data_IF_870063195080
#
_entry.id   IF_870063195080
#
_cell.length_a   1.000
_cell.length_b   1.000
_cell.length_c   1.000
_cell.angle_alpha   90.00
_cell.angle_beta   90.00
_cell.angle_gamma   90.00
#
_symmetry.space_group_name_H-M   'P 1'
#
loop_
_entity.id
_entity.type
_entity.pdbx_description
1 polymer ?
#
# COMPACT_ATOMS: atom_id res chain seq x y z
N UNK A 1 23.42 32.24 7.19
CA UNK A 1 22.60 33.27 6.51
C UNK A 1 22.54 33.28 5.07
N UNK A 2 23.13 33.22 4.24
CA UNK A 2 23.49 33.58 2.86
C UNK A 2 23.16 32.40 2.44
N UNK A 3 23.81 30.92 2.40
CA UNK A 3 23.34 29.41 2.17
C UNK A 3 21.92 29.24 2.19
N UNK A 4 20.78 29.77 3.25
CA UNK A 4 19.61 29.24 3.80
C UNK A 4 18.99 29.83 2.70
N UNK A 5 19.40 31.25 2.08
CA UNK A 5 18.00 32.19 1.26
C UNK A 5 18.63 31.81 -0.34
N UNK A 6 19.97 30.78 -0.42
CA UNK A 6 19.76 30.18 -1.90
C UNK A 6 19.39 28.66 -1.64
N UNK A 7 18.52 28.02 -0.60
CA UNK A 7 18.48 26.72 -1.05
C UNK A 7 16.61 27.27 -1.11
N UNK A 8 16.14 28.14 -0.24
CA UNK A 8 15.33 28.38 -0.78
C UNK A 8 14.72 29.10 -1.72
N UNK A 9 15.64 29.94 -2.57
CA UNK A 9 15.81 30.72 -3.81
C UNK A 9 15.53 29.83 -4.83
N UNK A 10 16.62 28.58 -4.62
CA UNK A 10 16.94 27.81 -5.37
C UNK A 10 15.47 26.78 -5.45
N UNK A 11 14.84 26.64 -4.36
CA UNK A 11 13.32 25.89 -4.62
C UNK A 11 12.51 27.05 -5.17
N UNK A 12 12.59 28.36 -4.98
CA UNK A 12 11.67 29.00 -5.63
C UNK A 12 12.05 29.41 -7.12
N UNK A 13 13.54 29.24 -7.33
CA UNK A 13 13.27 29.74 -8.52
C UNK A 13 13.49 27.94 -9.52
N UNK A 14 12.97 27.14 -9.31
CA UNK A 14 13.14 26.41 -10.29
C UNK A 14 11.62 26.26 -10.42
N UNK A 15 11.80 27.59 -11.87
CA UNK A 15 10.06 27.30 -12.17
C UNK A 15 9.49 25.97 -12.67
N UNK A 16 8.06 26.02 -13.29
CA UNK A 16 7.85 24.52 -13.59
C UNK A 16 8.75 24.54 -14.98
N UNK A 17 9.36 25.23 -15.81
CA UNK A 17 9.85 25.09 -16.98
C UNK A 17 11.38 24.12 -16.48
N UNK A 18 11.96 24.49 -14.95
CA UNK A 18 13.27 23.72 -14.75
C UNK A 18 13.05 22.41 -14.21
N UNK A 19 11.97 22.23 -13.63
CA UNK A 19 11.49 21.08 -12.93
C UNK A 19 11.19 19.94 -14.11
N UNK A 20 11.01 20.47 -15.19
CA UNK A 20 10.67 20.10 -16.56
C UNK A 20 8.59 19.86 -16.44
N UNK A 21 7.77 20.42 -15.77
CA UNK A 21 6.79 20.78 -15.30
C UNK A 21 6.27 21.96 -16.60
N UNK A 22 4.89 21.29 -16.93
CA UNK A 22 4.12 21.94 -17.44
C UNK A 22 3.66 23.25 -16.69
N UNK A 23 3.13 24.39 -17.32
CA UNK A 23 2.32 25.46 -16.11
C UNK A 23 1.20 24.88 -15.60
N UNK A 24 0.46 23.89 -15.49
CA UNK A 24 -0.32 22.57 -14.48
C UNK A 24 0.22 22.37 -13.42
N UNK A 25 1.60 22.19 -13.77
CA UNK A 25 2.44 21.28 -12.74
C UNK A 25 2.68 19.71 -12.97
N UNK A 26 2.51 19.88 -14.37
CA UNK A 26 2.35 17.82 -14.97
C UNK A 26 3.73 17.74 -15.61
N UNK A 27 4.37 17.28 -15.49
CA UNK A 27 5.58 16.60 -15.78
C UNK A 27 5.87 16.70 -16.69
N UNK A 28 6.39 17.91 -17.90
CA UNK A 28 6.59 17.76 -19.06
C UNK A 28 7.41 16.40 -19.70
N UNK A 29 6.59 15.75 -20.87
CA UNK A 29 7.54 14.80 -21.42
C UNK A 29 8.37 15.31 -22.25
N UNK A 30 9.77 14.67 -22.95
CA UNK A 30 10.64 15.19 -23.82
C UNK A 30 9.51 14.33 -25.36
N UNK A 31 9.29 15.32 -25.69
CA UNK A 31 8.78 14.28 -27.15
C UNK A 31 10.13 13.91 -28.33
N UNK A 32 10.00 12.70 -27.62
CA UNK A 32 10.66 12.07 -28.89
C UNK A 32 9.74 11.13 -29.75
N UNK A 33 9.70 11.17 -30.91
CA UNK A 33 8.73 10.56 -32.16
C UNK A 33 9.24 8.93 -31.79
N UNK A 34 7.70 8.51 -31.06
CA UNK A 34 7.86 6.99 -30.78
C UNK A 34 7.14 6.14 -30.86
N UNK A 35 7.03 5.09 -31.00
CA UNK A 35 6.27 4.07 -32.18
C UNK A 35 4.85 3.52 -31.50
N UNK A 36 3.98 3.45 -32.02
CA UNK A 36 2.70 3.13 -31.43
C UNK A 36 2.25 2.89 -30.15
N UNK A 37 3.23 1.76 -29.80
CA UNK A 37 2.90 1.14 -28.30
C UNK A 37 3.31 1.89 -27.26
N UNK A 38 4.71 3.00 -27.77
CA UNK A 38 5.12 3.90 -26.56
C UNK A 38 4.00 4.80 -26.47
N UNK A 39 2.93 5.35 -27.01
CA UNK A 39 1.39 6.26 -26.96
C UNK A 39 0.85 5.94 -25.60
N UNK A 40 0.88 4.51 -25.88
CA UNK A 40 0.00 3.57 -24.54
C UNK A 40 0.45 3.70 -23.39
N UNK A 41 1.78 3.05 -23.23
CA UNK A 41 2.59 3.20 -21.87
C UNK A 41 2.76 4.88 -21.40
N UNK A 42 3.15 5.34 -22.44
CA UNK A 42 3.00 7.09 -22.30
C UNK A 42 1.86 7.59 -21.78
N UNK A 43 0.67 7.35 -22.07
CA UNK A 43 -0.29 7.72 -21.54
C UNK A 43 -0.99 7.57 -20.50
N UNK A 44 -0.57 5.80 -20.20
CA UNK A 44 -0.78 5.35 -18.55
C UNK A 44 0.37 5.49 -17.82
N UNK A 45 1.86 6.06 -18.20
CA UNK A 45 2.43 7.08 -17.55
C UNK A 45 2.28 8.27 -17.52
N UNK A 46 1.15 8.39 -17.61
CA UNK A 46 0.61 9.98 -17.37
C UNK A 46 -0.49 9.96 -16.34
N UNK A 47 -1.32 8.95 -16.74
CA UNK A 47 -2.34 9.07 -15.76
C UNK A 47 -2.22 9.83 -14.88
N UNK A 48 -3.97 10.61 -14.29
CA UNK A 48 -4.37 11.22 -13.11
C UNK A 48 -5.37 10.78 -12.42
N UNK A 49 -5.76 10.76 -11.13
CA UNK A 49 -7.38 10.66 -10.79
C UNK A 49 -7.26 12.06 -9.87
N UNK A 50 -7.71 13.29 -10.73
CA UNK A 50 -8.20 14.38 -9.87
C UNK A 50 -6.63 15.37 -9.70
N UNK A 51 -6.09 15.50 -8.53
CA UNK A 51 -4.77 16.19 -7.92
C UNK A 51 -3.60 14.87 -8.03
N UNK A 52 -4.00 13.83 -8.03
CA UNK A 52 -3.14 12.43 -7.93
C UNK A 52 -2.61 12.21 -8.76
N UNK A 53 -1.73 11.87 -9.39
CA UNK A 53 -0.32 11.61 -10.20
C UNK A 53 -0.13 10.03 -9.88
N UNK A 54 -1.14 9.31 -10.73
CA UNK A 54 -0.84 7.71 -10.94
C UNK A 54 0.32 7.09 -11.32
N UNK A 55 0.23 7.51 -12.74
CA UNK A 55 1.60 7.34 -13.48
C UNK A 55 1.27 5.38 -13.74
N UNK A 56 2.15 4.86 -14.03
CA UNK A 56 1.91 3.27 -15.02
C UNK A 56 1.82 2.48 -13.21
N UNK A 57 2.46 2.49 -11.90
CA UNK A 57 2.56 1.82 -10.97
C UNK A 57 1.12 2.11 -10.20
N UNK A 58 0.94 3.45 -10.67
CA UNK A 58 -0.39 3.49 -9.31
C UNK A 58 -1.93 3.25 -10.46
N UNK A 59 -1.39 3.50 -11.78
CA UNK A 59 -2.84 2.93 -12.53
C UNK A 59 -2.69 1.46 -12.33
N UNK A 60 -1.75 0.70 -11.95
CA UNK A 60 -1.84 -0.96 -11.70
C UNK A 60 -2.55 -0.84 -10.56
N UNK A 61 -1.66 -0.36 -9.89
CA UNK A 61 -2.35 -0.55 -8.12
C UNK A 61 -4.00 -0.07 -8.21
N UNK A 62 -4.67 0.83 -9.01
CA UNK A 62 -5.46 1.12 -8.52
C UNK A 62 -6.44 0.21 -9.54
N UNK A 63 -6.34 -0.26 -10.94
CA UNK A 63 -6.81 -1.62 -11.41
C UNK A 63 -6.84 -2.81 -10.57
N UNK A 64 -5.76 -2.75 -9.54
CA UNK A 64 -5.53 -4.23 -9.59
C UNK A 64 -6.66 -4.43 -8.00
N UNK A 65 -6.42 -3.25 -7.30
CA UNK A 65 -7.07 -2.70 -5.94
C UNK A 65 -9.02 -2.59 -6.51
N UNK A 66 -9.08 -2.43 -7.09
CA UNK A 66 -10.67 -1.97 -7.74
C UNK A 66 -11.07 -3.87 -7.88
N UNK A 67 -10.31 -4.53 -8.64
CA UNK A 67 -10.20 -5.88 -8.94
C UNK A 67 -10.19 -6.48 -7.43
N UNK A 68 -9.85 -6.51 -6.84
CA UNK A 68 -9.60 -7.18 -5.38
C UNK A 68 -10.81 -6.87 -4.64
N UNK A 69 -10.90 -5.50 -4.81
CA UNK A 69 -12.37 -5.51 -4.58
C UNK A 69 -13.51 -5.77 -4.73
N UNK A 70 -13.83 -5.62 -6.09
CA UNK A 70 -14.68 -6.34 -6.91
C UNK A 70 -15.00 -8.09 -6.82
N UNK A 71 -14.34 -8.77 -6.54
CA UNK A 71 -14.02 -10.27 -6.60
C UNK A 71 -14.39 -10.77 -5.07
N UNK A 72 -13.65 -9.67 -3.98
CA UNK A 72 -14.38 -10.13 -3.00
C UNK A 72 -15.99 -9.91 -2.66
N UNK A 73 -16.29 -8.41 -3.60
CA UNK A 73 -17.63 -8.40 -2.88
C UNK A 73 -18.37 -9.62 -3.83
N UNK A 74 -18.02 -10.22 -5.06
CA UNK A 74 -19.07 -11.30 -6.03
C UNK A 74 -18.65 -12.59 -5.06
N UNK A 75 -17.52 -12.69 -4.08
CA UNK A 75 -17.37 -14.03 -3.56
C UNK A 75 -18.34 -14.02 -1.66
N UNK A 76 -18.33 -12.71 -1.40
CA UNK A 76 -19.44 -12.74 -0.64
C UNK A 76 -21.01 -12.71 -1.01
N UNK A 77 -21.06 -12.50 -2.06
CA UNK A 77 -22.29 -12.12 -3.18
C UNK A 77 -22.91 -14.04 -3.16
N UNK A 78 -21.72 -14.78 -3.21
CA UNK A 78 -21.88 -16.51 -4.29
C UNK A 78 -22.11 -16.90 -2.86
N UNK A 79 -21.81 -16.63 -1.68
CA UNK A 79 -21.87 -17.38 -0.62
C UNK A 79 -22.98 -17.09 0.16
N UNK A 80 -23.70 -16.05 -0.16
CA UNK A 80 -25.20 -15.91 0.16
C UNK A 80 -26.01 -16.46 -0.85
N UNK A 81 -25.57 -17.66 -2.15
CA UNK A 81 -26.31 -17.51 -3.10
C UNK A 81 -27.09 -16.38 -3.92
N UNK A 82 -26.29 -16.17 -4.28
CA UNK A 82 -26.49 -14.40 -4.87
C UNK A 82 -27.40 -13.66 -4.84
N UNK A 83 -27.70 -13.59 -3.49
CA UNK A 83 -29.25 -12.86 -2.58
C UNK A 83 -28.71 -11.56 -1.82
N UNK A 84 -29.08 -10.55 -2.78
CA UNK A 84 -28.71 -9.23 -2.10
C UNK A 84 -29.38 -8.63 -1.07
N UNK A 85 -30.40 -9.29 -0.76
CA UNK A 85 -31.22 -9.14 0.60
C UNK A 85 -30.46 -9.38 1.67
N UNK A 86 -30.05 -10.89 1.36
CA UNK A 86 -29.07 -11.91 2.48
C UNK A 86 -27.45 -11.12 2.46
N UNK A 87 -26.88 -10.62 1.25
CA UNK A 87 -25.46 -10.00 1.95
C UNK A 87 -26.04 -8.80 2.97
N UNK A 88 -26.60 -7.80 2.12
CA UNK A 88 -27.03 -6.78 3.61
C UNK A 88 -27.46 -6.97 4.73
N UNK A 89 -28.45 -7.83 5.02
CA UNK A 89 -28.41 -8.38 6.32
C UNK A 89 -27.50 -9.28 7.01
N UNK A 90 -26.84 -9.92 6.69
CA UNK A 90 -25.37 -10.51 7.11
C UNK A 90 -23.86 -9.81 6.88
N UNK A 91 -23.73 -8.38 6.50
CA UNK A 91 -22.67 -8.04 5.75
C UNK A 91 -21.92 -8.10 6.81
N UNK A 92 -21.70 -7.86 8.09
CA UNK A 92 -20.70 -8.01 9.49
C UNK A 92 -20.06 -9.57 9.44
N UNK A 93 -21.11 -10.34 9.08
CA UNK A 93 -20.57 -12.15 9.04
C UNK A 93 -20.30 -12.50 7.63
N UNK A 94 -20.71 -11.88 6.58
CA UNK A 94 -20.28 -12.63 5.67
C UNK A 94 -18.22 -12.29 4.88
N UNK A 95 -18.45 -13.30 4.21
CA UNK A 95 -16.65 -13.08 4.04
C UNK A 95 -16.33 -13.76 2.78
N UNK A 96 -15.14 -13.61 2.16
CA UNK A 96 -14.65 -14.37 1.18
C UNK A 96 -13.33 -15.38 1.97
N UNK A 97 -13.67 -16.08 1.53
CA UNK A 97 -12.75 -17.44 2.76
C UNK A 97 -11.21 -18.16 1.69
N UNK A 98 -10.46 -18.27 2.69
CA UNK A 98 -9.06 -18.95 1.82
C UNK A 98 -9.47 -20.31 1.78
N UNK A 99 -8.75 -20.83 0.96
CA UNK A 99 -9.30 -22.53 0.43
C UNK A 99 -9.08 -23.42 1.59
N UNK A 100 -9.80 -24.49 1.70
CA UNK A 100 -9.53 -25.70 2.71
C UNK A 100 -8.21 -26.03 2.58
N UNK A 101 -8.10 -26.81 3.68
CA UNK A 101 -6.84 -27.50 4.55
C UNK A 101 -6.23 -28.53 2.57
N UNK A 102 -7.42 -29.24 2.41
CA UNK A 102 -7.02 -30.36 1.49
C UNK A 102 -6.51 -29.73 -0.25
N UNK A 103 -6.33 -28.49 0.03
CA UNK A 103 -5.97 -28.06 -1.20
C UNK A 103 -4.15 -28.01 -1.00
N UNK A 104 -3.92 -27.51 0.25
CA UNK A 104 -2.61 -27.11 0.74
C UNK A 104 -1.93 -25.89 0.00
N UNK A 105 -1.48 -25.83 -0.72
CA UNK A 105 -0.43 -24.69 -1.28
C UNK A 105 -1.21 -24.62 -3.34
N UNK A 106 -2.12 -25.88 -3.61
CA UNK A 106 -2.60 -26.05 -4.48
C UNK A 106 -3.52 -24.79 -5.30
N UNK A 107 -3.88 -24.74 -5.99
CA UNK A 107 -4.70 -23.68 -7.19
C UNK A 107 -6.26 -24.60 -7.07
N UNK A 108 -7.02 -24.46 -5.79
CA UNK A 108 -8.64 -25.26 -5.58
C UNK A 108 -9.41 -24.53 -7.12
N UNK A 109 -10.64 -25.11 -7.10
CA UNK A 109 -11.73 -24.52 -8.12
C UNK A 109 -11.92 -23.56 -7.43
N UNK A 110 -12.71 -22.46 -8.60
CA UNK A 110 -12.50 -20.88 -8.22
C UNK A 110 -13.59 -20.63 -7.29
N UNK A 111 -15.15 -21.10 -7.13
CA UNK A 111 -15.76 -21.30 -5.87
C UNK A 111 -15.18 -21.99 -4.31
N UNK A 112 -14.38 -22.92 -4.17
CA UNK A 112 -13.39 -23.46 -3.34
C UNK A 112 -12.78 -23.01 -2.65
N UNK A 113 -11.93 -21.10 -3.04
CA UNK A 113 -11.36 -21.03 -2.61
C UNK A 113 -10.37 -20.32 -3.95
N UNK A 114 -10.38 -20.71 -4.81
CA UNK A 114 -9.62 -19.93 -6.13
C UNK A 114 -9.80 -18.70 -5.95
N UNK A 115 -10.89 -17.97 -6.15
CA UNK A 115 -11.43 -17.10 -6.34
C UNK A 115 -10.62 -15.93 -4.97
N UNK A 116 -10.58 -16.64 -3.59
CA UNK A 116 -10.02 -16.09 -3.00
C UNK A 116 -9.11 -15.29 -3.38
N UNK A 117 -8.08 -16.44 -3.94
CA UNK A 117 -6.07 -16.65 -4.13
C UNK A 117 -6.17 -15.16 -5.33
N UNK A 118 -7.01 -15.36 -6.50
CA UNK A 118 -6.99 -14.61 -7.27
C UNK A 118 -7.24 -13.01 -6.43
N UNK A 119 -7.87 -12.81 -6.07
CA UNK A 119 -8.30 -11.66 -5.07
C UNK A 119 -6.86 -11.17 -4.36
N UNK A 120 -6.57 -12.30 -3.93
CA UNK A 120 -5.15 -12.02 -2.87
C UNK A 120 -4.20 -11.32 -3.90
N UNK A 121 -3.67 -11.85 -4.66
CA UNK A 121 -2.69 -12.12 -5.66
C UNK A 121 -3.11 -10.40 -6.20
N UNK A 122 -4.12 -10.19 -6.83
CA UNK A 122 -4.60 -8.33 -7.56
C UNK A 122 -4.41 -7.66 -5.99
N UNK A 123 -4.62 -8.02 -4.58
CA UNK A 123 -4.47 -7.28 -3.86
C UNK A 123 -2.99 -7.11 -3.41
N UNK A 124 -1.69 -8.05 -3.34
CA UNK A 124 -0.86 -8.00 -3.04
C UNK A 124 -0.23 -7.15 -3.80
N UNK A 125 -0.13 -7.56 -5.65
CA UNK A 125 0.10 -6.49 -6.61
C UNK A 125 0.23 -5.11 -6.52
N UNK A 126 -1.27 -4.65 -5.99
CA UNK A 126 -1.75 -3.47 -6.35
C UNK A 126 -0.53 -2.36 -4.82
N UNK A 127 -0.56 -3.21 -3.97
CA UNK A 127 -0.04 -2.40 -2.63
C UNK A 127 1.45 -2.38 -3.07
N UNK A 128 1.90 -3.38 -3.63
CA UNK A 128 3.64 -3.21 -3.74
C UNK A 128 3.43 -2.53 -5.43
N UNK A 129 2.50 -2.17 -6.04
CA UNK A 129 2.61 -0.93 -7.39
C UNK A 129 1.95 0.21 -6.47
N UNK A 130 1.62 0.37 -6.09
CA UNK A 130 1.67 1.44 -5.04
C UNK A 130 2.83 2.36 -4.38
N UNK A 131 3.61 1.24 -3.70
CA UNK A 131 4.53 1.39 -2.53
C UNK A 131 5.69 1.59 -4.13
N UNK A 132 5.70 1.10 -4.85
CA UNK A 132 6.75 1.84 -5.88
C UNK A 132 6.45 3.02 -6.43
N UNK A 133 5.41 3.06 -6.80
CA UNK A 133 4.51 4.76 -7.18
C UNK A 133 5.17 5.63 -6.19
N UNK A 134 4.42 5.19 -4.94
CA UNK A 134 5.39 6.33 -3.73
C UNK A 134 6.94 6.48 -3.53
N UNK A 135 7.43 5.63 -3.61
CA UNK A 135 8.95 5.78 -3.52
C UNK A 135 9.56 6.20 -4.78
N UNK A 136 8.94 6.54 -6.18
CA UNK A 136 9.66 6.94 -7.47
C UNK A 136 8.78 8.31 -7.69
N UNK A 137 7.71 8.60 -6.97
CA UNK A 137 7.53 9.92 -6.73
C UNK A 137 7.85 10.60 -5.90
N UNK A 138 8.33 10.15 -4.73
CA UNK A 138 9.03 10.90 -3.65
C UNK A 138 10.26 11.16 -4.13
N UNK A 139 11.47 10.44 -4.88
CA UNK A 139 12.45 10.37 -5.78
C UNK A 139 12.74 11.71 -7.06
N UNK A 140 11.51 11.76 -7.88
CA UNK A 140 11.11 12.57 -8.80
C UNK A 140 10.95 14.15 -8.36
N UNK A 141 10.22 14.33 -6.77
CA UNK A 141 10.08 15.74 -6.04
C UNK A 141 11.04 15.85 -5.06
N UNK A 142 12.32 14.88 -5.31
CA UNK A 142 13.55 15.17 -4.40
C UNK A 142 12.61 15.63 -2.49
N UNK A 143 11.84 14.78 -2.55
CA UNK A 143 10.88 14.40 -1.50
C UNK A 143 11.66 13.43 -0.41
N UNK A 144 11.83 13.54 1.32
CA UNK A 144 12.07 12.60 1.83
C UNK A 144 11.62 11.09 1.58
N UNK A 145 11.96 9.78 1.90
CA UNK A 145 11.13 8.46 2.01
C UNK A 145 11.36 8.37 3.01
N UNK A 146 10.94 8.72 4.12
CA UNK A 146 10.53 8.60 5.62
C UNK A 146 9.05 7.90 5.51
N UNK A 147 7.74 8.49 4.62
CA UNK A 147 6.77 7.37 4.23
C UNK A 147 6.49 6.41 3.88
N UNK A 148 7.69 6.30 2.33
CA UNK A 148 7.65 5.54 2.10
C UNK A 148 8.54 3.79 2.83
N UNK A 149 9.13 4.15 4.06
CA UNK A 149 10.11 3.20 4.64
C UNK A 149 8.49 2.64 5.50
N UNK A 150 8.16 3.88 6.38
CA UNK A 150 6.78 3.33 7.57
C UNK A 150 5.51 2.41 6.23
N UNK A 151 5.18 3.03 4.87
CA UNK A 151 4.75 2.05 4.20
C UNK A 151 5.39 0.54 4.40
N UNK A 152 6.89 0.47 3.87
CA UNK A 152 7.32 -0.64 3.69
C UNK A 152 7.01 -1.34 4.56
N UNK A 153 7.16 -1.35 6.18
CA UNK A 153 6.69 -1.80 7.10
C UNK A 153 5.59 -2.72 7.50
N UNK A 154 4.27 -1.77 6.90
CA UNK A 154 3.24 -2.18 6.92
C UNK A 154 2.78 -3.03 5.78
N UNK A 155 3.81 -3.12 4.44
CA UNK A 155 3.89 -4.36 3.52
C UNK A 155 4.38 -5.41 4.20
N UNK A 156 5.27 -5.36 4.96
CA UNK A 156 6.29 -6.72 5.42
C UNK A 156 5.28 -7.44 7.03
N UNK A 157 4.58 -6.99 7.22
CA UNK A 157 3.34 -7.36 7.93
C UNK A 157 2.05 -7.74 7.09
N UNK A 158 1.93 -7.20 6.22
CA UNK A 158 0.92 -7.77 5.04
C UNK A 158 1.53 -9.06 4.57
N UNK A 159 2.64 -8.82 4.35
CA UNK A 159 3.46 -10.80 3.65
C UNK A 159 3.70 -11.50 4.46
N UNK A 160 4.16 -11.41 5.73
CA UNK A 160 4.44 -11.81 6.99
C UNK A 160 2.83 -12.78 7.19
N UNK A 161 1.84 -12.23 7.09
CA UNK A 161 0.75 -12.86 7.50
C UNK A 161 -0.13 -13.15 6.32
N UNK A 162 0.59 -12.88 5.20
CA UNK A 162 -0.71 -13.49 3.72
C UNK A 162 -0.15 -13.84 3.28
N UNK A 163 1.39 -14.21 2.97
CA UNK A 163 2.25 -14.78 2.28
C UNK A 163 2.83 -15.76 2.96
N UNK A 164 4.20 -15.53 3.83
CA UNK A 164 5.19 -16.00 4.50
C UNK A 164 4.38 -17.43 5.50
N UNK A 165 3.57 -16.74 6.50
CA UNK A 165 2.95 -17.96 7.23
C UNK A 165 2.37 -19.06 6.87
N UNK A 166 1.17 -18.77 5.78
CA UNK A 166 1.21 -19.83 5.11
C UNK A 166 2.04 -20.68 3.93
N UNK A 167 2.72 -20.52 3.28
CA UNK A 167 3.49 -20.84 2.72
C UNK A 167 4.51 -21.98 3.87
N UNK A 168 4.82 -20.92 5.07
CA UNK A 168 5.75 -22.15 6.05
C UNK A 168 4.74 -23.40 6.73
N UNK A 169 3.20 -22.88 6.68
CA UNK A 169 2.58 -23.95 7.38
C UNK A 169 2.12 -25.06 6.29
N UNK A 170 2.44 -24.59 4.91
CA UNK A 170 2.41 -25.41 3.96
C UNK A 170 0.99 -25.55 3.39
N UNK A 171 -0.29 -24.65 3.74
CA UNK A 171 -1.32 -24.64 3.54
C UNK A 171 -2.47 -22.98 3.17
N UNK A 172 -2.94 -22.75 2.42
CA UNK A 172 -3.36 -21.81 1.71
C UNK A 172 -4.93 -20.99 3.12
N UNK A 173 -5.00 -22.34 3.33
CA UNK A 173 -6.14 -22.18 4.55
C UNK A 173 -5.48 -21.09 6.15
N UNK A 174 -4.06 -21.26 5.69
CA UNK A 174 -3.79 -20.18 7.09
C UNK A 174 -4.57 -18.40 6.79
N UNK A 175 -4.39 -18.59 5.53
CA UNK A 175 -4.80 -17.00 5.70
C UNK A 175 -6.03 -15.96 6.07
N UNK A 176 -5.56 -14.96 6.00
CA UNK A 176 -6.82 -14.17 6.69
C UNK A 176 -8.31 -14.06 5.65
N UNK A 177 -9.57 -14.56 6.08
CA UNK A 177 -10.29 -13.92 5.68
C UNK A 177 -10.71 -12.69 5.18
N UNK A 178 -11.34 -12.33 4.22
CA UNK A 178 -11.81 -10.87 3.54
C UNK A 178 -13.54 -11.25 4.27
N UNK A 179 -13.46 -10.30 5.18
CA UNK A 179 -14.53 -9.84 6.09
C UNK A 179 -14.45 -9.05 7.38
N UNK A 180 -15.76 -8.45 7.92
CA UNK A 180 -15.38 -7.49 8.89
C UNK A 180 -15.35 -8.38 10.08
N UNK A 181 -16.30 -9.02 10.58
CA UNK A 181 -16.40 -10.17 11.57
C UNK A 181 -15.48 -11.32 11.70
N UNK A 182 -15.39 -12.00 10.51
CA UNK A 182 -14.61 -12.98 10.11
C UNK A 182 -13.24 -12.90 10.35
N UNK A 183 -12.60 -11.89 9.88
CA UNK A 183 -11.33 -11.86 10.47
C UNK A 183 -10.87 -11.28 11.65
N UNK A 184 -11.43 -10.66 12.76
CA UNK A 184 -11.61 -10.32 13.76
C UNK A 184 -11.37 -12.04 14.53
N UNK A 185 -12.47 -12.81 13.90
CA UNK A 185 -12.33 -14.33 14.67
C UNK A 185 -11.56 -14.95 13.95
N UNK A 186 -10.81 -14.82 13.10
CA UNK A 186 -9.78 -15.61 12.87
C UNK A 186 -8.31 -15.30 13.24
N UNK A 187 -8.45 -13.83 13.88
CA UNK A 187 -7.12 -12.97 15.04
C UNK A 187 -7.52 -13.83 16.25
N UNK A 188 -8.56 -13.85 16.41
CA UNK A 188 -8.54 -14.59 17.55
C UNK A 188 -8.29 -16.20 18.20
N UNK A 189 -8.52 -17.23 16.90
CA UNK A 189 -8.55 -18.28 16.81
C UNK A 189 -7.03 -18.47 17.03
N UNK A 190 -5.95 -17.35 16.07
CA UNK A 190 -4.85 -17.80 16.14
C UNK A 190 -4.07 -17.57 17.05
N UNK A 191 -4.55 -16.29 18.23
CA UNK A 191 -4.14 -15.92 19.37
C UNK A 191 -4.64 -16.76 21.12
N UNK A 192 -5.60 -17.76 20.46
CA UNK A 192 -6.15 -19.13 21.21
C UNK A 192 -6.17 -20.19 21.52
N UNK A 193 -5.64 -20.41 20.11
CA UNK A 193 -5.67 -22.04 19.50
C UNK A 193 -4.12 -22.38 19.16
N UNK A 194 -3.36 -21.57 18.55
CA UNK A 194 -1.44 -22.17 18.42
C UNK A 194 -0.94 -21.80 19.24
N UNK A 195 -1.03 -21.99 20.71
CA UNK A 195 -0.16 -22.60 21.49
C UNK A 195 0.44 -21.08 22.31
N UNK A 196 1.53 -21.04 22.54
CA UNK A 196 2.42 -20.05 23.40
C UNK A 196 2.47 -19.13 22.37
N UNK A 197 2.37 -18.15 21.57
CA UNK A 197 2.42 -17.13 20.63
C UNK A 197 3.65 -16.45 20.70
N UNK A 198 3.95 -16.18 22.36
CA UNK A 198 5.78 -15.25 22.62
C UNK A 198 6.29 -15.79 21.86
N UNK A 199 7.00 -17.43 21.94
CA UNK A 199 8.04 -18.43 20.70
C UNK A 199 7.49 -18.53 19.19
N UNK A 200 6.26 -17.91 18.64
CA UNK A 200 6.05 -17.74 17.10
C UNK A 200 6.67 -16.16 16.71
N UNK A 201 7.61 -17.42 15.63
CA UNK A 201 8.56 -16.10 15.26
C UNK A 201 7.50 -15.35 14.20
N UNK A 202 6.59 -15.98 13.51
CA UNK A 202 5.65 -14.64 12.77
C UNK A 202 4.80 -13.73 13.63
N UNK A 203 4.06 -14.49 14.55
CA UNK A 203 3.41 -13.53 15.33
C UNK A 203 4.49 -12.20 16.18
N UNK A 204 5.78 -12.59 16.41
CA UNK A 204 6.84 -11.52 16.89
C UNK A 204 7.27 -10.94 15.80
N UNK A 205 7.89 -11.29 14.29
CA UNK A 205 7.50 -10.41 13.29
C UNK A 205 6.20 -9.83 13.13
N UNK A 206 5.53 -10.10 13.05
CA UNK A 206 3.92 -9.26 12.71
C UNK A 206 3.80 -7.85 13.93
N UNK A 207 4.22 -8.29 15.06
CA UNK A 207 4.33 -7.21 16.38
C UNK A 207 5.49 -6.58 15.49
N UNK A 208 6.50 -6.37 15.76
CA UNK A 208 7.57 -5.49 15.36
C UNK A 208 6.94 -5.04 13.63
N UNK A 209 6.66 -5.17 12.88
CA UNK A 209 5.97 -4.51 11.87
C UNK A 209 4.61 -3.83 12.08
N UNK A 210 4.12 -3.99 12.81
CA UNK A 210 2.65 -3.47 13.38
C UNK A 210 3.27 -2.29 13.81
N UNK A 211 4.04 -2.24 15.23
CA UNK A 211 3.78 -1.43 15.94
C UNK A 211 5.43 -0.14 15.39
N UNK A 212 6.46 -0.78 14.57
CA UNK A 212 7.07 -0.23 13.70
C UNK A 212 6.27 0.54 12.92
N UNK A 213 5.74 0.13 11.74
CA UNK A 213 4.70 1.04 11.18
C UNK A 213 3.92 2.19 11.80
N UNK A 214 3.38 1.63 12.95
CA UNK A 214 2.64 2.99 13.65
C UNK A 214 3.44 3.90 14.22
N UNK A 215 4.55 3.28 15.10
CA UNK A 215 5.33 4.13 15.50
C UNK A 215 6.06 5.38 14.25
N UNK A 216 6.23 4.81 12.85
CA UNK A 216 6.86 6.04 11.92
C UNK A 216 6.03 6.68 10.98
N UNK A 217 4.89 6.34 11.04
CA UNK A 217 3.36 7.09 10.87
C UNK A 217 3.25 8.09 11.93
N UNK A 218 3.78 8.05 13.08
CA UNK A 218 3.15 8.56 14.48
C UNK A 218 4.57 9.95 14.80
N UNK A 219 5.71 9.21 14.14
CA UNK A 219 6.42 10.32 14.19
C UNK A 219 6.86 11.03 12.61
N UNK A 220 6.21 10.79 11.80
CA UNK A 220 6.30 11.41 10.55
C UNK A 220 4.94 12.87 10.50
N UNK A 221 3.92 12.41 11.29
CA UNK A 221 2.40 13.01 11.80
C UNK A 221 3.41 14.31 12.86
N UNK A 222 4.22 13.86 14.05
CA UNK A 222 4.56 14.83 14.65
C UNK A 222 5.19 15.97 13.73
N UNK A 223 6.27 15.32 12.97
CA UNK A 223 7.01 16.14 12.08
C UNK A 223 6.49 16.95 11.11
N UNK A 224 5.51 16.67 10.72
CA UNK A 224 4.67 17.81 9.84
C UNK A 224 4.05 18.79 11.04
N UNK A 225 3.35 18.52 12.18
CA UNK A 225 2.66 19.15 12.77
C UNK A 225 3.91 20.45 13.58
N UNK A 226 5.29 20.03 13.70
CA UNK A 226 6.22 20.54 14.44
C UNK A 226 5.96 21.74 13.16
N UNK A 227 6.89 21.09 12.30
CA UNK A 227 6.94 22.46 10.75
C UNK A 227 6.12 23.08 10.54
N UNK A 228 4.89 22.87 10.26
CA UNK A 228 3.67 23.63 9.89
C UNK A 228 3.89 24.95 11.15
N UNK A 229 4.02 24.49 12.68
CA UNK A 229 4.12 25.58 13.88
C UNK A 229 4.89 26.51 13.71
N UNK A 230 6.06 26.29 12.96
CA UNK A 230 7.34 26.85 13.10
C UNK A 230 7.26 28.37 11.90
N UNK A 231 6.64 29.13 12.28
CA UNK A 231 7.23 30.71 11.75
C UNK A 231 8.78 31.29 11.70
N UNK A 232 9.55 30.64 12.41
CA UNK A 232 10.89 30.96 12.44
C UNK A 232 11.86 30.42 11.24
N UNK A 233 12.96 30.81 10.73
CA UNK A 233 13.94 30.28 9.66
C UNK A 233 14.95 29.27 11.10
N UNK A 234 15.17 29.72 11.78
CA UNK A 234 15.97 29.02 12.49
C UNK A 234 15.37 27.04 13.16
N UNK A 235 14.46 27.15 13.72
CA UNK A 235 13.15 26.24 13.97
C UNK A 235 13.46 25.28 12.99
N UNK A 236 12.87 25.83 11.76
CA UNK A 236 12.70 25.17 10.23
C UNK A 236 14.25 24.48 10.01
N UNK A 237 15.58 24.96 9.82
CA UNK A 237 16.45 24.24 10.42
C UNK A 237 17.44 22.85 10.54
N UNK A 238 16.80 23.01 12.03
CA UNK A 238 17.08 21.83 13.04
C UNK A 238 16.24 21.28 12.17
N UNK A 239 15.16 21.02 11.88
CA UNK A 239 14.26 19.60 11.80
C UNK A 239 14.34 19.35 10.28
N UNK A 240 15.29 20.17 9.34
CA UNK A 240 15.52 19.77 8.06
C UNK A 240 16.72 19.08 8.43
N UNK A 241 17.58 19.46 9.06
CA UNK A 241 18.33 18.18 9.63
C UNK A 241 18.71 17.34 10.24
N UNK A 242 17.86 16.89 11.22
CA UNK A 242 17.18 15.51 11.99
C UNK A 242 16.08 14.95 10.70
N UNK A 243 15.40 15.82 9.76
CA UNK A 243 15.10 14.70 9.11
C UNK A 243 16.14 14.46 7.47
N UNK A 244 17.06 14.71 7.77
CA UNK A 244 18.36 14.49 6.57
C UNK A 244 18.92 13.38 7.28
N UNK A 245 19.00 13.59 8.52
CA UNK A 245 20.10 12.37 9.46
C UNK A 245 19.62 10.92 9.25
N UNK A 246 18.26 10.81 9.11
CA UNK A 246 17.16 9.80 9.12
C UNK A 246 17.04 9.09 7.73
N UNK A 247 17.13 9.94 6.39
CA UNK A 247 17.91 9.12 5.30
C UNK A 247 18.73 8.53 4.92
#
# INVERSE_FOLDING_TARGET
MAEYHNILTQVQVRGPAEMGLDERGIVAKERGVEPRFSSILGYIGNAQLGPIHLGMFGTIALFLGTAWFFLTGVGMLQSVDWSWQALWRDLWWISLDPPGEEYGLGFPPIWEGGLYLIASTCLLIAVLSWWIRSYLRANELGMGKHVCWAFAAAIWLFLVIGLFRPVAMGTWSEMVPYGIFPHLDWTNYLSLNHGNLFYNPFHALSIVFLYGSALLFAMHGATILATSRMGGDRELEQIYDLSLIHI
#
